data_IF_133407831356
#
_entry.id   IF_133407831356
#
_cell.length_a   1.000
_cell.length_b   1.000
_cell.length_c   1.000
_cell.angle_alpha   90.00
_cell.angle_beta   90.00
_cell.angle_gamma   90.00
#
_symmetry.space_group_name_H-M   'P 1'
#
loop_
_entity.id
_entity.type
_entity.pdbx_description
1 polymer ?
#
# COMPACT_ATOMS: atom_id res chain seq x y z
N UNK A 1 0.36 -5.08 -12.82
CA UNK A 1 -0.15 -6.05 -13.65
C UNK A 1 0.30 -6.51 -15.16
N UNK A 2 1.06 -5.38 -15.43
CA UNK A 2 1.38 -5.40 -16.83
C UNK A 2 2.90 -6.18 -17.07
N UNK A 3 3.37 -7.15 -16.00
CA UNK A 3 4.71 -7.56 -16.15
C UNK A 3 4.72 -9.10 -16.49
N UNK A 4 3.68 -9.54 -17.71
CA UNK A 4 3.23 -10.47 -18.41
C UNK A 4 4.47 -11.67 -18.22
N UNK A 5 5.47 -11.61 -18.92
CA UNK A 5 6.45 -12.35 -19.38
C UNK A 5 6.97 -12.27 -17.97
N UNK A 6 7.68 -11.45 -17.02
CA UNK A 6 8.16 -11.93 -15.92
C UNK A 6 7.40 -12.62 -14.98
N UNK A 7 6.35 -12.68 -15.23
CA UNK A 7 5.69 -13.15 -14.11
C UNK A 7 5.61 -14.92 -14.64
N UNK A 8 5.24 -14.88 -15.80
CA UNK A 8 5.45 -16.32 -17.00
C UNK A 8 6.60 -16.93 -16.85
N UNK A 9 7.74 -16.16 -16.56
CA UNK A 9 9.01 -16.62 -16.34
C UNK A 9 9.17 -17.28 -14.96
N UNK A 10 9.13 -16.38 -14.39
CA UNK A 10 9.17 -16.71 -12.60
C UNK A 10 8.50 -17.98 -12.02
N UNK A 11 7.43 -18.13 -13.15
CA UNK A 11 6.46 -19.58 -12.79
C UNK A 11 6.66 -20.65 -13.44
N UNK A 12 7.64 -20.53 -14.89
CA UNK A 12 8.47 -21.49 -15.67
C UNK A 12 9.37 -22.11 -14.25
N UNK A 13 10.18 -20.86 -13.74
CA UNK A 13 11.17 -20.88 -12.78
C UNK A 13 11.11 -21.70 -11.32
N UNK A 14 9.53 -22.36 -11.25
CA UNK A 14 8.80 -23.13 -10.20
C UNK A 14 8.86 -21.77 -8.95
N UNK A 15 8.39 -20.66 -9.25
CA UNK A 15 8.17 -19.30 -7.90
C UNK A 15 6.93 -19.52 -7.95
N UNK A 16 6.00 -19.18 -6.42
CA UNK A 16 5.11 -18.92 -5.95
C UNK A 16 4.69 -17.25 -6.35
N UNK A 17 3.92 -16.86 -7.01
CA UNK A 17 3.97 -15.76 -7.47
C UNK A 17 2.36 -15.16 -7.02
N UNK A 18 2.36 -14.16 -5.67
CA UNK A 18 0.95 -13.26 -5.90
C UNK A 18 1.40 -11.81 -6.55
N UNK A 19 0.62 -11.67 -7.45
CA UNK A 19 0.45 -10.19 -7.85
C UNK A 19 -0.18 -9.21 -7.27
N UNK A 20 0.12 -8.27 -6.72
CA UNK A 20 -0.74 -7.03 -6.01
C UNK A 20 -0.91 -6.03 -6.91
N UNK A 21 -1.30 -5.52 -7.28
CA UNK A 21 -1.77 -3.89 -8.07
C UNK A 21 -3.19 -3.48 -7.73
N UNK A 22 -3.10 -2.09 -9.02
CA UNK A 22 -4.59 -1.34 -8.61
C UNK A 22 -4.35 -0.51 -9.77
N UNK A 23 -3.53 -1.28 -10.65
CA UNK A 23 -4.12 -0.33 -12.24
C UNK A 23 -4.82 -0.84 -12.83
N UNK A 24 -6.07 -0.19 -13.80
CA UNK A 24 -6.57 -0.49 -14.78
C UNK A 24 -6.08 -2.05 -15.48
N UNK A 25 -6.87 -3.17 -15.61
CA UNK A 25 -6.15 -4.35 -16.38
C UNK A 25 -6.18 -4.38 -17.51
N UNK A 26 -5.14 -4.19 -18.29
CA UNK A 26 -4.75 -4.24 -19.69
C UNK A 26 -5.65 -5.35 -20.84
N UNK A 27 -6.12 -5.03 -21.92
CA UNK A 27 -6.98 -5.59 -22.31
C UNK A 27 -6.89 -5.11 -24.38
N UNK A 28 -7.24 -6.75 -25.05
CA UNK A 28 -7.35 -6.72 -26.64
C UNK A 28 -8.63 -6.51 -26.37
N UNK A 29 -8.68 -6.16 -27.44
CA UNK A 29 -10.41 -6.38 -28.50
C UNK A 29 -10.19 -7.89 -29.20
N UNK A 30 -11.32 -8.59 -29.09
CA UNK A 30 -11.55 -9.51 -29.86
C UNK A 30 -12.37 -9.06 -31.60
N UNK A 31 -12.32 -10.16 -32.41
CA UNK A 31 -12.20 -9.86 -33.70
C UNK A 31 -13.75 -9.17 -34.03
N UNK A 32 -14.68 -9.44 -33.19
CA UNK A 32 -16.11 -8.33 -32.71
C UNK A 32 -15.75 -6.86 -32.65
N UNK A 33 -14.17 -6.51 -31.57
CA UNK A 33 -13.88 -4.95 -32.24
C UNK A 33 -14.92 -4.40 -30.91
N UNK A 34 -15.15 -5.13 -29.91
CA UNK A 34 -16.32 -4.81 -29.26
C UNK A 34 -16.37 -5.57 -27.76
N UNK A 35 -15.98 -6.90 -28.11
CA UNK A 35 -15.48 -7.74 -26.52
C UNK A 35 -14.29 -7.34 -26.11
N UNK A 36 -13.96 -7.24 -24.78
CA UNK A 36 -12.65 -7.02 -24.31
C UNK A 36 -12.11 -8.87 -23.89
N UNK A 37 -10.89 -8.81 -24.60
CA UNK A 37 -9.72 -9.87 -23.62
C UNK A 37 -8.80 -8.94 -22.25
N UNK A 38 -9.20 -9.48 -21.01
CA UNK A 38 -8.35 -9.14 -19.89
C UNK A 38 -7.03 -9.73 -19.90
N UNK A 39 -6.18 -8.87 -19.96
CA UNK A 39 -4.83 -9.47 -19.72
C UNK A 39 -4.21 -10.01 -18.25
N UNK A 40 -4.85 -10.91 -17.87
CA UNK A 40 -3.89 -10.86 -16.30
C UNK A 40 -2.67 -11.63 -16.41
N UNK A 41 -1.95 -11.66 -15.57
CA UNK A 41 -0.76 -12.27 -15.15
C UNK A 41 -0.59 -13.60 -14.95
N UNK A 42 -0.31 -14.34 -15.48
CA UNK A 42 -0.17 -16.33 -14.94
C UNK A 42 0.45 -16.27 -13.58
N UNK A 43 0.28 -15.65 -12.97
CA UNK A 43 -0.06 -15.71 -11.35
C UNK A 43 -0.87 -16.51 -10.58
N UNK A 44 0.07 -17.21 -9.28
CA UNK A 44 -0.93 -17.81 -8.20
C UNK A 44 -2.34 -17.78 -7.87
N UNK A 45 -1.81 -15.99 -7.71
CA UNK A 45 -3.20 -15.11 -7.38
C UNK A 45 -2.82 -13.61 -7.59
N UNK A 46 -3.94 -13.06 -8.24
CA UNK A 46 -3.48 -11.13 -8.47
C UNK A 46 -4.60 -10.79 -7.70
N UNK A 47 -4.32 -9.96 -7.22
CA UNK A 47 -4.87 -9.09 -6.13
C UNK A 47 -5.55 -7.85 -6.39
N UNK A 48 -6.21 -7.38 -7.54
CA UNK A 48 -6.62 -6.08 -7.75
C UNK A 48 -8.13 -6.09 -8.10
N UNK A 49 -8.30 -4.97 -7.49
CA UNK A 49 -9.85 -4.91 -7.18
C UNK A 49 -10.50 -4.14 -9.33
N UNK A 50 -9.73 -4.01 -10.12
CA UNK A 50 -10.15 -3.67 -11.00
C UNK A 50 -11.10 -4.67 -11.94
N UNK A 51 -10.18 -5.69 -11.51
CA UNK A 51 -10.35 -7.43 -12.15
C UNK A 51 -12.28 -7.40 -12.32
N UNK A 52 -12.52 -7.85 -13.45
CA UNK A 52 -14.03 -7.40 -13.90
C UNK A 52 -14.66 -8.26 -13.06
N UNK A 53 -14.82 -9.51 -12.39
CA UNK A 53 -15.53 -10.25 -11.48
C UNK A 53 -15.16 -9.44 -10.56
N UNK A 54 -14.32 -8.97 -9.83
CA UNK A 54 -14.16 -8.55 -8.93
C UNK A 54 -15.33 -7.97 -8.16
N UNK A 55 -15.64 -8.31 -6.58
CA UNK A 55 -16.38 -7.59 -6.39
C UNK A 55 -16.30 -6.99 -5.03
N UNK A 56 -15.19 -6.23 -4.67
CA UNK A 56 -14.29 -5.73 -3.93
C UNK A 56 -15.19 -3.77 -4.40
N UNK A 57 -16.02 -3.38 -3.11
CA UNK A 57 -16.98 -2.28 -3.28
C UNK A 57 -16.04 -1.04 -4.03
N UNK A 58 -14.85 -1.09 -3.22
CA UNK A 58 -13.85 0.34 -3.41
C UNK A 58 -12.51 0.07 -4.75
N UNK A 59 -12.35 0.68 -5.49
CA UNK A 59 -11.64 0.28 -6.25
C UNK A 59 -10.40 1.26 -7.03
N UNK A 60 -10.78 2.45 -5.81
CA UNK A 60 -9.61 3.24 -5.87
C UNK A 60 -8.61 3.77 -5.27
N UNK A 61 -7.87 2.39 -4.46
CA UNK A 61 -6.90 2.27 -3.66
C UNK A 61 -5.44 2.33 -4.27
N UNK A 62 -4.65 3.01 -3.87
CA UNK A 62 -2.69 3.08 -4.15
C UNK A 62 -2.49 1.47 -4.05
N UNK A 63 -1.69 1.04 -4.74
CA UNK A 63 -1.09 0.15 -4.50
C UNK A 63 -0.81 -0.21 -2.74
N UNK A 64 -0.34 0.74 -1.83
CA UNK A 64 -0.14 0.58 -0.80
C UNK A 64 -0.93 0.35 -0.01
N UNK A 65 -2.42 0.80 -0.15
CA UNK A 65 -3.86 0.53 0.27
C UNK A 65 -4.14 -0.96 0.20
N UNK A 66 -3.96 -1.04 -0.83
CA UNK A 66 -4.04 -2.77 -1.53
C UNK A 66 -3.29 -4.27 -0.72
N UNK A 67 -2.10 -3.67 -0.32
CA UNK A 67 -0.96 -4.18 0.19
C UNK A 67 -1.58 -4.20 1.70
N UNK A 68 -1.78 -3.06 2.22
CA UNK A 68 -2.01 -3.08 3.62
C UNK A 68 -3.62 -3.70 3.82
N UNK A 69 -4.82 -3.47 2.96
CA UNK A 69 -6.05 -4.83 3.27
C UNK A 69 -5.72 -6.07 2.92
N UNK A 70 -5.02 -6.31 2.50
CA UNK A 70 -4.10 -7.74 1.95
C UNK A 70 -3.69 -8.52 3.70
N UNK A 71 -2.57 -7.79 3.78
CA UNK A 71 -2.17 -7.72 5.50
C UNK A 71 -2.89 -7.57 6.40
N UNK A 72 -4.00 -6.48 6.58
CA UNK A 72 -4.93 -6.80 7.43
C UNK A 72 -6.06 -8.39 7.60
N UNK A 73 -6.09 -8.86 6.09
CA UNK A 73 -6.70 -9.82 6.14
C UNK A 73 -6.01 -11.07 6.92
N UNK A 74 -4.82 -11.41 5.88
CA UNK A 74 -3.62 -12.43 6.22
C UNK A 74 -3.89 -12.67 8.08
N UNK A 75 -3.62 -11.59 9.03
CA UNK A 75 -3.53 -11.31 10.12
C UNK A 75 -4.96 -11.73 10.42
N UNK A 76 -6.17 -11.92 10.17
CA UNK A 76 -6.69 -12.08 10.75
C UNK A 76 -7.08 -13.33 10.46
N UNK A 77 -6.78 -13.89 9.41
CA UNK A 77 -7.44 -15.61 8.94
C UNK A 77 -6.26 -16.04 9.98
N UNK A 78 -5.52 -15.94 10.13
CA UNK A 78 -3.72 -16.73 10.80
C UNK A 78 -4.48 -16.96 12.38
N UNK A 79 -5.11 -15.62 12.69
CA UNK A 79 -5.08 -15.56 14.24
C UNK A 79 -6.73 -16.57 14.51
N UNK A 80 -7.81 -16.07 13.27
CA UNK A 80 -9.29 -16.68 13.29
C UNK A 80 -9.20 -17.08 11.87
N UNK A 81 -9.07 -18.90 12.47
CA UNK A 81 -9.10 -19.12 10.42
C UNK A 81 -10.58 -19.93 10.29
N UNK A 82 -11.02 -19.48 11.20
CA UNK A 82 -12.54 -20.16 11.11
C UNK A 82 -13.55 -18.74 11.04
N UNK A 83 -12.84 -17.54 11.36
CA UNK A 83 -14.08 -16.05 11.21
C UNK A 83 -14.11 -16.07 9.68
N UNK A 84 -15.85 -15.77 9.29
CA UNK A 84 -16.40 -15.69 8.57
C UNK A 84 -16.44 -13.82 8.43
N UNK A 85 -15.96 -13.88 7.08
CA UNK A 85 -16.26 -11.83 6.93
C UNK A 85 -17.16 -11.61 6.49
N UNK A 86 -17.99 -10.75 7.23
CA UNK A 86 -19.69 -10.21 6.40
C UNK A 86 -18.92 -8.92 6.00
N UNK A 87 -19.74 -8.37 5.07
CA UNK A 87 -19.63 -7.35 4.26
C UNK A 87 -19.77 -6.13 5.20
N UNK A 88 -20.01 -6.23 6.56
CA UNK A 88 -20.58 -5.25 7.22
C UNK A 88 -19.44 -4.58 8.57
N UNK A 89 -18.30 -5.59 8.52
CA UNK A 89 -17.08 -5.56 9.36
C UNK A 89 -16.57 -4.56 9.45
N UNK A 90 -16.82 -3.52 10.18
CA UNK A 90 -16.02 -1.77 10.22
C UNK A 90 -14.09 -2.63 10.82
N UNK A 91 -13.34 -1.53 10.62
CA UNK A 91 -12.39 -1.43 11.04
C UNK A 91 -12.00 -1.49 12.91
N UNK A 92 -12.90 -1.32 13.41
CA UNK A 92 -13.19 -0.77 14.77
C UNK A 92 -13.29 -2.71 15.88
N UNK A 93 -13.88 -3.05 15.17
CA UNK A 93 -14.35 -4.90 15.09
C UNK A 93 -12.69 -5.49 15.34
N UNK A 94 -12.31 -5.30 13.91
CA UNK A 94 -11.11 -5.96 13.62
C UNK A 94 -9.77 -5.69 14.70
N UNK A 95 -9.97 -4.46 15.34
CA UNK A 95 -8.38 -4.33 15.97
C UNK A 95 -8.27 -4.63 16.92
N UNK A 96 -9.64 -5.26 17.46
CA UNK A 96 -10.27 -5.37 19.20
C UNK A 96 -9.57 -6.96 19.44
N UNK A 97 -9.41 -8.03 18.22
CA UNK A 97 -8.97 -9.09 18.17
C UNK A 97 -7.45 -9.32 17.72
N UNK A 98 -6.64 -8.52 17.20
CA UNK A 98 -5.37 -8.97 17.11
C UNK A 98 -4.12 -8.76 18.23
N UNK A 99 -3.20 -8.95 18.29
CA UNK A 99 -2.27 -9.25 19.75
C UNK A 99 -1.73 -7.94 19.55
N UNK A 100 -1.15 -6.98 20.50
CA UNK A 100 -1.15 -5.38 20.19
C UNK A 100 0.65 -5.58 19.52
N UNK A 101 1.14 -6.66 19.16
CA UNK A 101 2.76 -6.67 18.38
C UNK A 101 1.81 -6.38 16.57
N UNK A 102 0.86 -6.96 16.47
CA UNK A 102 0.38 -6.78 15.13
C UNK A 102 -0.52 -5.49 15.10
N UNK A 103 -1.08 -5.30 16.18
CA UNK A 103 -1.72 -3.69 15.75
C UNK A 103 -0.98 -2.30 15.73
N UNK A 104 0.47 -2.76 16.20
CA UNK A 104 1.44 -1.96 16.33
C UNK A 104 1.80 -2.18 14.69
N UNK A 105 2.12 -3.14 14.21
CA UNK A 105 2.60 -3.33 12.66
C UNK A 105 1.89 -2.75 12.31
N UNK A 106 0.51 -2.84 11.74
CA UNK A 106 -0.77 -2.21 11.09
C UNK A 106 -0.92 -0.94 11.30
N UNK A 107 -0.82 -0.44 12.59
CA UNK A 107 -0.62 1.11 12.43
C UNK A 107 0.42 2.10 11.80
N UNK A 108 2.13 1.25 12.05
CA UNK A 108 3.07 1.71 11.17
C UNK A 108 2.68 1.19 9.32
N UNK A 109 2.19 0.49 9.32
CA UNK A 109 1.87 0.13 8.26
C UNK A 109 0.52 0.80 7.26
N UNK A 110 -0.38 1.19 8.19
CA UNK A 110 -1.24 2.16 8.00
C UNK A 110 -0.39 3.87 7.72
N UNK A 111 0.69 4.53 8.37
CA UNK A 111 0.80 5.72 8.02
C UNK A 111 1.10 5.41 6.15
N UNK A 112 2.29 4.13 6.53
CA UNK A 112 3.02 3.84 4.94
C UNK A 112 1.96 4.18 3.79
N UNK A 113 1.02 3.46 4.43
CA UNK A 113 -0.21 3.70 3.44
C UNK A 113 -0.95 5.05 3.19
N UNK A 114 -1.04 5.65 4.42
CA UNK A 114 -1.33 7.16 4.07
C UNK A 114 -0.42 7.68 3.32
N UNK A 115 0.88 8.07 3.28
CA UNK A 115 1.65 8.62 3.07
C UNK A 115 1.71 8.13 1.27
N UNK A 116 1.76 7.10 1.18
CA UNK A 116 1.53 6.42 -0.56
C UNK A 116 0.18 7.03 -0.73
N UNK A 117 -1.60 6.98 -0.41
CA UNK A 117 -2.35 7.44 -1.02
C UNK A 117 -2.42 8.36 -1.13
N UNK A 118 -1.71 9.58 -0.39
CA UNK A 118 -1.71 10.82 -0.87
C UNK A 118 -0.46 11.33 -1.77
N UNK A 119 0.95 10.48 -1.96
CA UNK A 119 1.35 10.62 -2.91
C UNK A 119 1.26 10.08 -4.33
N UNK A 120 0.14 9.34 -4.42
CA UNK A 120 -0.47 8.85 -5.65
C UNK A 120 -1.71 9.24 -6.23
N UNK A 121 -2.18 10.37 -5.43
CA UNK A 121 -2.98 11.56 -5.83
C UNK A 121 -4.68 10.37 -6.25
N UNK A 122 -4.78 9.72 -5.41
CA UNK A 122 -6.17 9.12 -5.45
C UNK A 122 -7.00 9.89 -5.02
N UNK A 123 -7.95 9.79 -4.93
CA UNK A 123 -9.54 10.35 -4.66
C UNK A 123 -9.40 9.68 -2.69
N UNK A 124 -9.74 10.79 -2.41
CA UNK A 124 -9.26 10.40 -0.57
C UNK A 124 -10.90 10.44 -0.26
N UNK A 125 -11.78 9.79 -0.53
CA UNK A 125 -12.93 9.39 -0.35
C UNK A 125 -12.94 8.04 0.26
N UNK A 126 -13.85 7.18 0.60
CA UNK A 126 -14.11 5.94 1.53
C UNK A 126 -13.24 5.34 2.47
N UNK A 127 -12.61 4.19 2.01
CA UNK A 127 -11.53 3.69 2.18
C UNK A 127 -9.92 4.37 2.47
N UNK A 128 -9.63 4.71 1.23
CA UNK A 128 -8.65 5.74 1.19
C UNK A 128 -8.72 6.94 2.45
N UNK A 129 -10.01 7.60 2.60
CA UNK A 129 -10.30 8.83 3.22
C UNK A 129 -9.76 7.97 5.18
N UNK A 130 -10.06 7.10 5.33
CA UNK A 130 -9.91 6.15 6.27
C UNK A 130 -8.60 5.72 6.73
N UNK A 131 -7.93 5.12 5.44
CA UNK A 131 -6.74 4.87 5.86
C UNK A 131 -5.51 6.45 6.05
N UNK A 132 -6.20 7.45 5.23
CA UNK A 132 -5.37 9.15 5.60
C UNK A 132 -5.62 9.51 7.06
N UNK A 133 -6.93 9.74 6.94
CA UNK A 133 -7.81 10.24 8.14
C UNK A 133 -6.91 9.45 9.57
N UNK A 134 -6.69 8.37 9.82
CA UNK A 134 -6.28 7.54 10.87
C UNK A 134 -4.63 6.73 10.60
N UNK A 135 -4.14 7.12 9.61
CA UNK A 135 -2.46 7.31 8.89
C UNK A 135 -1.79 8.49 9.78
N UNK A 136 -2.47 9.63 9.50
CA UNK A 136 -1.72 10.91 10.10
C UNK A 136 -2.61 11.20 11.10
N UNK A 137 -3.59 10.77 11.87
CA UNK A 137 -3.19 10.98 13.55
C UNK A 137 -3.03 10.08 14.23
N UNK A 138 -2.12 9.39 13.86
CA UNK A 138 -1.03 8.53 14.65
C UNK A 138 0.48 8.52 14.37
N UNK A 139 0.49 9.78 13.25
CA UNK A 139 1.55 10.33 12.97
C UNK A 139 3.00 10.58 13.86
N UNK A 140 2.28 11.41 15.11
CA UNK A 140 3.52 12.03 16.26
C UNK A 140 4.20 11.32 16.58
N UNK A 141 2.72 10.28 16.72
CA UNK A 141 3.73 9.11 18.02
C UNK A 141 4.08 7.77 16.74
N UNK A 142 4.60 8.04 15.67
CA UNK A 142 5.73 7.04 14.39
C UNK A 142 6.95 6.45 15.74
N UNK A 143 6.91 5.04 14.97
CA UNK A 143 7.94 4.46 15.76
C UNK A 143 8.72 4.14 14.63
N UNK A 144 8.39 4.75 13.22
CA UNK A 144 9.63 4.83 11.96
C UNK A 144 10.72 5.36 11.61
N UNK A 145 11.25 5.63 12.16
CA UNK A 145 12.94 6.14 11.66
C UNK A 145 12.95 6.96 10.90
N UNK A 146 12.80 6.46 9.57
CA UNK A 146 13.06 6.99 8.21
C UNK A 146 12.26 8.18 7.90
N UNK A 147 10.29 8.04 8.69
CA UNK A 147 9.55 8.95 8.44
C UNK A 147 9.98 10.19 9.46
N UNK A 148 10.49 10.19 10.18
CA UNK A 148 11.20 10.44 11.63
C UNK A 148 11.86 11.74 11.05
N UNK A 149 13.04 10.79 10.50
CA UNK A 149 14.66 11.52 9.64
C UNK A 149 13.85 12.50 8.69
N UNK A 150 12.97 12.01 7.50
CA UNK A 150 12.28 12.96 6.47
C UNK A 150 11.68 13.92 7.03
N UNK A 151 10.73 14.32 8.60
CA UNK A 151 10.03 15.17 8.92
C UNK A 151 10.82 16.20 8.97
N UNK A 152 12.07 15.97 9.40
CA UNK A 152 13.11 16.27 10.56
C UNK A 152 13.83 17.21 9.15
N UNK A 153 13.89 17.20 7.98
CA UNK A 153 14.94 17.17 6.76
C UNK A 153 13.66 18.09 6.41
N UNK A 154 12.58 17.96 6.00
CA UNK A 154 11.22 18.67 5.26
C UNK A 154 10.95 20.25 6.62
N UNK A 155 11.61 19.81 7.53
CA UNK A 155 10.95 20.97 8.68
C UNK A 155 9.12 20.74 8.65
N UNK A 156 9.19 19.52 9.04
CA UNK A 156 7.74 19.14 9.40
C UNK A 156 7.34 18.95 10.51
N UNK A 157 6.03 19.49 11.28
CA UNK A 157 5.52 18.74 12.57
C UNK A 157 4.67 17.93 12.08
N UNK A 158 5.73 16.66 12.88
CA UNK A 158 4.13 15.10 12.75
C UNK A 158 2.94 15.34 13.17
N UNK A 159 3.01 16.09 14.35
CA UNK A 159 1.53 16.50 14.85
C UNK A 159 0.30 17.57 14.23
N UNK A 160 0.83 18.13 13.23
CA UNK A 160 -0.09 18.67 12.25
C UNK A 160 0.27 18.53 10.95
N UNK A 161 0.30 16.98 10.61
CA UNK A 161 0.49 16.90 9.28
C UNK A 161 -0.97 17.07 8.80
N UNK A 162 -0.95 17.22 7.80
CA UNK A 162 -2.50 17.00 6.73
C UNK A 162 -1.99 16.47 5.41
N UNK A 163 -2.53 15.77 4.49
CA UNK A 163 -2.85 15.43 3.57
C UNK A 163 -2.08 16.47 2.13
N UNK A 164 -2.30 17.70 2.40
CA UNK A 164 -1.52 19.34 1.80
C UNK A 164 0.18 18.70 2.32
N UNK A 165 0.47 18.55 3.82
CA UNK A 165 1.68 18.78 3.77
C UNK A 165 2.85 17.26 3.06
N UNK A 166 1.68 16.50 3.24
CA UNK A 166 2.16 14.67 2.54
C UNK A 166 2.48 15.14 1.18
N UNK A 167 1.20 16.09 0.57
CA UNK A 167 1.16 15.88 -1.28
C UNK A 167 2.29 16.96 -1.65
N UNK A 168 2.68 17.79 -0.60
CA UNK A 168 3.92 18.96 -1.14
C UNK A 168 5.08 18.83 -0.70
N UNK A 169 5.84 18.15 -0.04
CA UNK A 169 6.78 17.83 0.96
C UNK A 169 7.40 16.49 0.52
N UNK A 170 6.36 15.51 1.47
CA UNK A 170 7.42 14.28 1.67
C UNK A 170 6.89 13.43 0.54
N UNK A 171 6.11 13.59 -0.11
CA UNK A 171 5.94 13.06 -1.35
C UNK A 171 6.51 13.20 -2.09
N UNK A 172 7.14 14.33 -3.16
CA UNK A 172 7.81 14.90 -3.74
C UNK A 172 9.55 14.30 -3.46
N UNK A 173 9.82 14.69 -2.19
CA UNK A 173 10.94 13.68 -1.56
C UNK A 173 11.35 12.22 -1.99
N UNK A 174 10.01 11.27 -1.69
CA UNK A 174 10.07 10.25 -1.74
C UNK A 174 10.04 9.77 -3.06
N UNK A 175 9.23 10.51 -3.96
CA UNK A 175 9.28 10.41 -5.50
C UNK A 175 10.14 11.26 -6.39
N UNK A 176 10.95 11.91 -5.96
CA UNK A 176 11.73 13.11 -6.62
C UNK A 176 13.11 12.39 -7.45
N UNK A 177 12.65 10.53 -7.50
CA UNK A 177 14.01 10.23 -8.14
C UNK A 177 13.04 9.06 -8.93
N UNK A 178 12.93 9.32 -9.58
CA UNK A 178 12.24 8.31 -11.00
C UNK A 178 13.61 7.78 -11.85
N UNK A 179 14.37 7.64 -11.28
CA UNK A 179 15.72 6.71 -11.11
C UNK A 179 15.41 5.48 -10.28
N UNK A 180 16.11 4.16 -10.60
CA UNK A 180 15.66 2.84 -9.73
C UNK A 180 16.72 2.81 -8.70
N UNK A 181 17.58 4.12 -8.24
CA UNK A 181 18.91 4.13 -7.11
C UNK A 181 17.94 4.90 -6.35
N UNK A 182 17.28 5.98 -6.29
CA UNK A 182 15.96 6.63 -5.26
C UNK A 182 15.08 5.46 -4.69
N UNK A 183 14.07 5.16 -5.43
CA UNK A 183 13.72 3.91 -5.14
C UNK A 183 13.76 3.34 -3.93
N UNK A 184 15.22 2.64 -4.46
CA UNK A 184 15.60 1.53 -3.41
C UNK A 184 16.18 2.94 -2.31
N UNK A 185 16.76 3.79 -2.36
CA UNK A 185 17.03 4.68 -1.06
C UNK A 185 15.64 4.96 -0.13
N UNK A 186 14.70 5.38 -0.91
CA UNK A 186 12.88 5.71 -0.19
C UNK A 186 12.54 4.02 0.31
N UNK A 187 13.07 3.14 0.37
CA UNK A 187 12.49 1.84 0.50
C UNK A 187 13.61 1.83 1.85
N UNK A 188 14.79 1.61 1.89
CA UNK A 188 16.08 1.55 2.32
C UNK A 188 15.35 2.50 3.79
N UNK A 189 15.62 3.70 3.87
CA UNK A 189 15.07 4.92 4.43
C UNK A 189 13.59 4.55 5.48
N UNK A 190 12.69 3.96 5.05
CA UNK A 190 11.26 3.64 5.45
C UNK A 190 11.62 2.42 6.21
N UNK A 191 12.56 1.12 6.03
CA UNK A 191 12.73 0.05 6.88
C UNK A 191 14.03 0.13 7.10
N UNK A 192 14.81 1.60 7.26
CA UNK A 192 16.02 1.07 8.46
C UNK A 192 15.71 1.26 9.99
N UNK A 193 16.33 0.51 10.68
CA UNK A 193 16.48 0.18 12.19
C UNK A 193 17.50 0.88 12.58
N UNK A 194 18.20 1.80 12.32
CA UNK A 194 19.17 2.52 12.61
C UNK A 194 18.52 4.06 12.19
N UNK A 195 19.18 5.19 13.92
CA UNK A 195 18.87 6.30 13.81
C UNK A 195 19.57 7.26 12.64
N UNK A 196 21.41 7.07 12.27
CA UNK A 196 22.13 7.61 12.14
C UNK A 196 21.95 7.08 10.57
N UNK A 197 21.53 5.68 10.11
CA UNK A 197 21.31 5.59 9.12
C UNK A 197 19.87 6.11 8.42
N UNK A 198 18.98 6.41 9.13
CA UNK A 198 17.72 7.32 8.69
C UNK A 198 18.25 8.71 8.28
N UNK A 199 19.06 9.38 9.47
CA UNK A 199 19.59 11.09 8.56
C UNK A 199 20.34 11.11 7.40
N UNK A 200 21.15 9.71 6.96
CA UNK A 200 22.11 10.11 6.18
C UNK A 200 21.12 9.84 5.09
N UNK A 201 20.13 8.62 5.01
CA UNK A 201 19.51 8.51 3.81
C UNK A 201 18.09 9.79 3.49
N UNK A 202 17.57 10.17 4.81
CA UNK A 202 17.26 11.52 4.39
C UNK A 202 17.33 12.75 3.55
N UNK A 203 18.73 13.27 3.66
CA UNK A 203 19.44 13.53 3.23
C UNK A 203 19.82 13.90 1.86
#
# INVERSE_FOLDING_TARGET
ISAMEQVAYGKDKGLTIIVTDHHSIPFELMDDGVTKHFLIPPADAVVDANQEECQYPFKYMCGAGVVYQLIRMLFMRVEYPDFEFSTGDTDCNFHNHLSDEKKRLLNELRQLAAIATVGDIVDLLDENRQIVKYGLSTMADTDNLGIRALAEVCQVDLSKLSSYHIGCIPGPCLNASGRLDAARKAVDLLNTQSGDEAVRLSQ
#
